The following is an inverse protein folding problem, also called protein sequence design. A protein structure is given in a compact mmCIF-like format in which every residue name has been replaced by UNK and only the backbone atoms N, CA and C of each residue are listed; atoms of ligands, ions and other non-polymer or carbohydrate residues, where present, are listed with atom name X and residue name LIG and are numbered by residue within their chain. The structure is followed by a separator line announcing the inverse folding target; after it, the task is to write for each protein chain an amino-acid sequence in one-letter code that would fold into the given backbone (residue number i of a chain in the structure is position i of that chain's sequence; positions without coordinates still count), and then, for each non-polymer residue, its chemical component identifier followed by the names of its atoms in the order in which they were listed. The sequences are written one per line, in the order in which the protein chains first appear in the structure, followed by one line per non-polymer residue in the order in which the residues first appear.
data_IF_126656751450
#
_entry.id   IF_126656751450
#
_cell.length_a   1.000
_cell.length_b   1.000
_cell.length_c   1.000
_cell.angle_alpha   90.00
_cell.angle_beta   90.00
_cell.angle_gamma   90.00
#
_symmetry.space_group_name_H-M   'P 1'
#
loop_
_entity.id
_entity.type
_entity.pdbx_description
1 polymer ?
#
# COMPACT_ATOMS: atom_id res chain seq x y z
N UNK A 1 3.68 21.58 19.29
CA UNK A 1 4.16 20.10 18.79
C UNK A 1 3.78 19.02 19.95
N UNK A 2 2.93 18.03 18.99
CA UNK A 2 2.53 16.96 19.49
C UNK A 2 1.02 16.58 18.60
N UNK A 3 0.88 15.19 18.53
CA UNK A 3 0.36 14.63 17.47
C UNK A 3 0.76 14.60 15.99
N UNK A 4 1.78 14.15 16.05
CA UNK A 4 2.29 13.06 14.57
C UNK A 4 1.83 12.00 15.67
N UNK A 5 0.56 11.63 15.15
CA UNK A 5 -0.40 10.10 15.07
C UNK A 5 1.26 9.48 15.20
N UNK A 6 1.53 8.92 16.35
CA UNK A 6 2.45 7.94 16.62
C UNK A 6 2.85 6.52 16.41
N UNK A 7 1.97 6.27 14.61
CA UNK A 7 1.86 4.91 13.71
C UNK A 7 2.70 4.45 13.52
N UNK A 8 4.11 4.71 14.00
CA UNK A 8 4.97 3.81 13.97
C UNK A 8 5.24 3.23 15.83
N UNK A 9 4.46 3.09 16.16
CA UNK A 9 4.29 2.18 17.70
C UNK A 9 3.79 1.18 17.43
N UNK A 10 3.11 1.12 16.18
CA UNK A 10 2.60 -0.08 15.43
C UNK A 10 3.55 -1.22 14.63
N UNK A 11 3.27 -2.12 14.25
CA UNK A 11 3.76 -2.67 12.85
C UNK A 11 2.49 -2.23 12.05
N UNK A 12 3.25 -1.99 11.15
CA UNK A 12 3.33 -0.66 9.48
C UNK A 12 3.01 -2.30 8.48
N UNK A 13 1.70 -2.07 7.62
CA UNK A 13 1.41 -3.16 6.73
C UNK A 13 1.15 -1.72 5.40
N UNK A 14 1.68 -2.10 4.28
CA UNK A 14 1.78 -1.46 3.08
C UNK A 14 0.29 -2.14 2.39
N UNK A 15 -0.97 -1.76 2.17
CA UNK A 15 -1.98 -3.06 1.76
C UNK A 15 -2.01 -1.91 0.32
N UNK A 16 -1.62 -1.69 -0.98
CA UNK A 16 -1.43 -1.38 -2.23
C UNK A 16 -2.81 -2.11 -2.80
N UNK A 17 -3.43 -2.74 -2.50
CA UNK A 17 -4.87 -3.55 -3.05
C UNK A 17 -4.26 -4.42 -4.13
N UNK A 18 -5.35 -5.82 -4.61
CA UNK A 18 -4.80 -6.49 -5.30
C UNK A 18 -5.09 -6.31 -6.77
N UNK A 19 -5.66 -5.09 -7.32
CA UNK A 19 -5.50 -4.92 -8.68
C UNK A 19 -4.22 -4.41 -8.48
N UNK A 20 -3.60 -3.04 -8.10
CA UNK A 20 -2.72 -2.63 -8.13
C UNK A 20 -1.11 -3.47 -8.17
N UNK A 21 -1.67 -4.38 -7.15
CA UNK A 21 -0.24 -5.27 -7.19
C UNK A 21 -0.10 -5.80 -8.26
N UNK A 22 -1.77 -6.70 -9.12
CA UNK A 22 -1.23 -7.26 -10.35
C UNK A 22 -1.08 -6.18 -11.68
N UNK A 23 -1.53 -5.09 -11.74
CA UNK A 23 -2.01 -4.81 -13.23
C UNK A 23 -0.24 -3.51 -13.19
N UNK A 24 0.56 -3.01 -11.93
CA UNK A 24 1.49 -2.37 -11.54
C UNK A 24 2.14 -2.18 -10.51
N UNK A 25 2.58 -3.57 -10.46
CA UNK A 25 3.40 -4.20 -9.25
C UNK A 25 4.74 -3.39 -9.53
N UNK A 26 5.72 -2.75 -10.07
CA UNK A 26 6.69 -1.75 -10.31
C UNK A 26 5.84 -0.75 -9.36
N UNK A 27 4.79 -0.20 -9.58
CA UNK A 27 4.68 0.51 -8.68
C UNK A 27 4.21 0.91 -7.49
N UNK A 28 3.68 -0.74 -7.14
CA UNK A 28 3.81 -0.93 -5.91
C UNK A 28 5.11 -1.14 -4.82
N UNK A 29 6.02 -1.63 -6.11
CA UNK A 29 7.96 -1.92 -4.99
C UNK A 29 7.96 -0.08 -4.99
N UNK A 30 7.77 0.81 -5.92
CA UNK A 30 8.11 2.31 -5.99
C UNK A 30 7.82 2.98 -4.59
N UNK A 31 6.57 2.48 -4.14
CA UNK A 31 5.52 3.12 -3.06
C UNK A 31 5.97 2.70 -2.45
N UNK A 32 6.07 1.29 -2.04
CA UNK A 32 6.70 0.22 -0.66
C UNK A 32 8.29 0.83 -0.24
N UNK A 33 8.92 0.90 -1.28
CA UNK A 33 10.87 1.67 -1.05
C UNK A 33 10.12 3.15 -0.57
N UNK A 34 9.32 3.90 -0.59
CA UNK A 34 8.83 4.92 -0.77
C UNK A 34 8.72 4.91 0.77
N UNK A 35 7.34 4.37 1.55
CA UNK A 35 7.18 4.40 3.02
C UNK A 35 8.45 3.56 3.51
N UNK A 36 8.91 2.64 3.30
CA UNK A 36 10.33 2.33 3.81
C UNK A 36 11.27 3.31 4.40
N UNK A 37 11.71 4.34 3.57
CA UNK A 37 12.32 5.10 4.09
C UNK A 37 11.67 6.13 5.03
N UNK A 38 10.55 5.93 5.03
CA UNK A 38 9.79 6.71 6.03
C UNK A 38 9.79 6.47 7.52
N UNK A 39 9.66 5.19 6.91
CA UNK A 39 9.11 4.21 8.29
C UNK A 39 10.30 3.06 9.06
N UNK A 40 10.83 2.68 8.48
CA UNK A 40 11.68 1.31 8.39
C UNK A 40 10.93 0.15 8.03
N UNK A 41 10.33 -0.58 9.08
CA UNK A 41 10.25 -2.01 9.32
C UNK A 41 8.91 -1.79 8.71
N UNK A 42 8.70 -1.96 7.57
CA UNK A 42 7.63 -1.83 7.32
C UNK A 42 7.26 -3.29 6.45
N UNK A 43 5.65 -3.92 6.26
CA UNK A 43 5.15 -5.28 5.45
C UNK A 43 4.24 -5.14 4.29
N UNK A 44 4.81 -5.88 3.08
CA UNK A 44 4.08 -5.48 2.22
C UNK A 44 2.20 -6.61 2.32
N UNK A 45 1.29 -6.44 2.32
CA UNK A 45 0.07 -7.11 2.94
C UNK A 45 -0.50 -7.39 1.39
N UNK A 46 -0.41 -8.75 0.87
CA UNK A 46 -0.75 -9.09 -0.82
C UNK A 46 -2.04 -9.75 -0.34
N UNK A 47 -2.80 -9.47 0.13
CA UNK A 47 -4.43 -10.07 0.01
C UNK A 47 -5.25 -9.10 -0.42
N UNK A 48 -6.61 -10.00 -0.87
CA UNK A 48 -7.26 -8.60 -1.63
C UNK A 48 -8.59 -8.60 -0.62
N UNK A 49 -8.97 -7.61 -0.33
CA UNK A 49 -9.74 -6.86 0.79
C UNK A 49 -10.75 -7.37 0.76
N UNK A 50 -11.72 -8.15 -0.93
CA UNK A 50 -13.50 -8.93 -1.17
C UNK A 50 -13.04 -9.76 -0.71
N UNK A 51 -11.36 -10.75 -0.78
CA UNK A 51 -11.14 -12.16 -0.68
C UNK A 51 -11.24 -12.63 0.46
N UNK A 52 -10.83 -11.32 1.47
CA UNK A 52 -9.81 -11.50 2.58
C UNK A 52 -11.06 -12.40 3.53
N UNK A 53 -11.18 -13.83 3.85
CA UNK A 53 -11.87 -14.38 4.94
C UNK A 53 -11.43 -14.06 6.21
N UNK A 54 -10.19 -13.60 6.49
CA UNK A 54 -9.68 -13.22 7.57
C UNK A 54 -10.45 -12.22 8.32
N UNK A 55 -11.22 -12.69 9.34
CA UNK A 55 -12.19 -11.48 10.43
C UNK A 55 -11.50 -10.41 11.65
N UNK A 56 -10.17 -11.07 12.00
CA UNK A 56 -9.15 -10.40 12.74
C UNK A 56 -8.11 -10.15 12.10
N UNK A 57 -7.24 -9.13 11.78
CA UNK A 57 -5.72 -8.87 11.68
C UNK A 57 -5.12 -10.00 13.37
N UNK A 58 -4.42 -10.67 13.58
CA UNK A 58 -3.83 -11.21 14.37
C UNK A 58 -2.98 -10.34 15.57
N UNK A 59 -2.43 -8.86 15.16
CA UNK A 59 -2.05 -7.96 16.01
C UNK A 59 -2.86 -6.13 15.47
N UNK A 60 -2.88 -5.94 16.93
CA UNK A 60 -3.20 -3.96 16.55
C UNK A 60 -2.03 -3.76 15.59
N UNK A 61 -2.71 -3.33 13.75
CA UNK A 61 -1.60 -2.42 13.10
C UNK A 61 -2.20 -1.61 12.33
N UNK A 62 -0.94 -0.89 11.94
CA UNK A 62 -1.69 0.05 11.22
C UNK A 62 -1.48 -0.14 9.57
N UNK A 63 -2.14 -0.33 8.89
CA UNK A 63 -2.64 0.03 7.37
C UNK A 63 -2.83 0.94 6.59
N UNK A 64 -1.25 1.21 5.71
CA UNK A 64 -1.31 2.54 4.42
C UNK A 64 -1.87 2.36 3.27
N UNK A 65 -2.94 2.44 2.78
CA UNK A 65 -3.26 2.30 1.49
C UNK A 65 -3.67 2.94 0.36
N UNK A 66 -3.44 2.59 -1.23
CA UNK A 66 -3.66 3.46 -1.83
C UNK A 66 -4.55 3.33 -3.03
N UNK A 67 -5.90 2.18 -1.98
CA UNK A 67 -7.00 1.59 -2.57
C UNK A 67 -8.31 1.83 -2.01
N UNK A 68 -9.35 2.66 -2.35
CA UNK A 68 -10.72 3.19 -1.07
C UNK A 68 -11.33 2.11 -0.61
N UNK A 69 -11.24 1.38 -1.51
CA UNK A 69 -11.97 0.00 -1.41
C UNK A 69 -11.45 -0.66 -0.16
N UNK A 70 -10.03 -0.88 -0.12
CA UNK A 70 -9.09 -1.84 0.63
C UNK A 70 -9.37 -1.03 2.08
N UNK A 71 -9.44 0.55 2.23
CA UNK A 71 -9.56 1.78 3.26
C UNK A 71 -10.66 1.29 3.86
N UNK A 72 -12.07 1.27 2.94
CA UNK A 72 -13.19 0.87 3.91
C UNK A 72 -13.38 -0.42 4.06
N UNK A 73 -13.02 -1.92 3.70
CA UNK A 73 -13.23 -2.73 3.74
C UNK A 73 -12.49 -3.37 4.76
N UNK A 74 -11.26 -3.13 4.85
CA UNK A 74 -10.35 -3.36 6.06
C UNK A 74 -10.19 -2.40 7.67
N UNK A 75 -11.04 -1.34 7.53
CA UNK A 75 -11.43 -0.05 8.40
C UNK A 75 -12.50 -0.69 9.32
N UNK A 76 -13.79 -1.45 7.99
CA UNK A 76 -14.88 -1.93 8.85
C UNK A 76 -14.90 -3.54 9.30
N UNK A 77 -14.06 -4.07 8.63
CA UNK A 77 -13.62 -5.47 8.99
C UNK A 77 -12.84 -5.71 10.05
N UNK A 78 -11.89 -5.05 10.33
CA UNK A 78 -11.09 -5.21 11.47
C UNK A 78 -10.74 -3.83 12.67
N UNK A 79 -11.43 -4.16 13.78
CA UNK A 79 -11.52 -3.57 14.60
C UNK A 79 -10.39 -3.38 15.31
N UNK A 80 -8.85 -3.96 15.23
CA UNK A 80 -7.83 -3.78 15.60
C UNK A 80 -6.94 -2.93 14.56
N UNK A 81 -7.55 -2.70 13.15
CA UNK A 81 -6.29 -1.81 12.43
C UNK A 81 -6.31 -0.22 12.28
N UNK A 82 -5.64 0.22 12.60
CA UNK A 82 -5.01 1.97 12.23
C UNK A 82 -5.53 2.13 10.69
N UNK A 83 -6.38 2.28 9.83
CA UNK A 83 -6.33 2.77 8.56
C UNK A 83 -5.85 3.95 8.49
N UNK A 84 -4.71 4.05 7.36
CA UNK A 84 -4.27 5.44 6.73
C UNK A 84 -4.33 5.45 5.32
N UNK A 85 -4.83 6.55 4.82
CA UNK A 85 -4.93 6.91 3.37
C UNK A 85 -3.66 7.24 2.99
N UNK A 86 -2.56 6.36 1.93
CA UNK A 86 -1.48 7.21 1.51
C UNK A 86 -1.21 8.51 1.25
N UNK A 87 -2.10 9.23 0.66
CA UNK A 87 -1.69 10.43 0.49
C UNK A 87 -2.34 11.50 1.22
N UNK A 88 -2.93 10.74 2.29
CA UNK A 88 -2.67 11.58 4.04
C UNK A 88 -1.38 11.35 4.38
N UNK A 89 -0.52 10.14 4.51
CA UNK A 89 0.41 10.14 4.44
C UNK A 89 1.72 10.64 3.72
N UNK A 90 1.68 10.66 2.53
CA UNK A 90 2.60 11.57 1.72
C UNK A 90 2.37 12.87 1.99
N UNK A 91 1.50 13.83 1.90
CA UNK A 91 1.05 15.19 2.92
C UNK A 91 1.73 15.55 4.16
N UNK A 92 1.66 14.57 4.89
CA UNK A 92 2.53 14.91 6.24
C UNK A 92 3.78 15.11 6.24
N UNK A 93 4.53 14.21 5.00
CA UNK A 93 5.93 13.92 4.52
C UNK A 93 6.27 14.42 3.75
N UNK A 94 5.91 15.41 2.87
CA UNK A 94 6.15 15.76 1.67
C UNK A 94 7.15 16.99 1.61
N UNK A 95 7.49 17.61 2.73
CA UNK A 95 8.28 18.80 3.30
C UNK A 95 9.65 17.82 2.64
N UNK A 96 9.75 17.28 3.69
CA UNK A 96 11.17 16.48 4.25
C UNK A 96 11.36 15.02 3.30
N UNK A 97 10.33 14.60 2.87
CA UNK A 97 10.36 13.43 1.45
C UNK A 97 9.94 13.44 0.41
N UNK A 98 10.03 14.49 -0.51
CA UNK A 98 9.01 14.92 -1.47
C UNK A 98 9.26 13.35 -2.64
N UNK A 99 7.73 13.10 -3.27
CA UNK A 99 8.04 12.39 -4.51
C UNK A 99 8.76 12.61 -5.86
N UNK A 100 8.80 14.50 -6.03
CA UNK A 100 9.21 14.93 -7.00
C UNK A 100 7.94 14.77 -8.00
N UNK A 101 8.64 14.89 -9.72
CA UNK A 101 8.47 14.47 -10.54
C UNK A 101 7.29 12.71 -10.71
N UNK A 102 7.86 12.02 -9.50
CA UNK A 102 7.09 10.60 -9.50
C UNK A 102 5.90 10.92 -8.99
N UNK A 103 5.31 11.84 -8.01
CA UNK A 103 3.87 12.18 -8.02
C UNK A 103 3.25 12.06 -8.63
N UNK A 104 3.19 13.35 -10.15
CA UNK A 104 1.64 12.79 -11.06
C UNK A 104 1.77 11.83 -12.08
N UNK A 105 3.19 10.87 -12.11
CA UNK A 105 2.96 9.72 -12.61
C UNK A 105 2.65 8.94 -11.95
N UNK A 106 2.89 8.87 -10.22
CA UNK A 106 1.82 8.10 -9.46
C UNK A 106 0.23 7.83 -9.87
N UNK A 107 -0.10 9.62 -9.38
CA UNK A 107 -1.45 10.08 -9.98
C UNK A 107 -2.46 9.68 -10.78
N UNK A 108 -1.43 9.30 -12.25
CA UNK A 108 -2.17 9.38 -13.28
C UNK A 108 -2.10 8.14 -13.51
N UNK A 109 -0.99 6.97 -12.92
CA UNK A 109 -1.19 5.32 -13.42
C UNK A 109 -2.32 4.51 -12.16
N UNK A 110 -2.57 5.59 -11.07
CA UNK A 110 -3.28 5.25 -10.16
C UNK A 110 -4.84 5.47 -10.66
N UNK A 111 -5.02 6.50 -10.97
CA UNK A 111 -6.60 6.50 -12.18
C UNK A 111 -6.90 5.29 -13.04
N UNK A 112 -5.64 5.42 -14.19
CA UNK A 112 -5.59 4.13 -15.16
C UNK A 112 -5.81 2.53 -14.34
N UNK A 113 -4.88 2.56 -13.17
CA UNK A 113 -5.28 1.41 -12.99
C UNK A 113 -6.68 0.69 -12.36
N UNK A 114 -6.90 1.58 -11.28
CA UNK A 114 -8.48 1.74 -10.33
C UNK A 114 -9.63 1.89 -12.02
N UNK A 115 -9.36 2.84 -12.61
CA UNK A 115 -10.46 3.33 -13.34
C UNK A 115 -10.59 2.11 -14.90
N UNK A 116 -9.60 1.45 -15.05
CA UNK A 116 -9.54 0.63 -15.99
C UNK A 116 -10.13 -0.94 -16.23
N UNK A 117 -10.70 -1.70 -16.90
CA UNK A 117 -10.91 -3.09 -17.10
C UNK A 117 -9.56 -4.08 -17.11
N UNK A 118 -9.43 -4.83 -16.23
CA UNK A 118 -8.43 -5.98 -16.01
C UNK A 118 -7.96 -6.64 -17.21
N UNK A 119 -6.28 -5.82 -17.55
CA UNK A 119 -5.52 -7.24 -18.68
C UNK A 119 -4.60 -7.77 -17.53
N UNK A 120 -5.60 -9.85 -17.84
CA UNK A 120 -4.53 -10.36 -17.13
C UNK A 120 -3.20 -10.58 -17.55
N UNK A 121 -2.64 -10.23 -18.60
CA UNK A 121 -1.35 -10.74 -19.18
C UNK A 121 -0.21 -10.18 -18.44
N UNK A 122 -0.10 -9.32 -17.50
CA UNK A 122 1.06 -8.42 -17.41
C UNK A 122 1.71 -9.28 -15.93
N UNK A 123 0.29 -10.16 -15.19
CA UNK A 123 0.59 -10.43 -13.72
C UNK A 123 1.69 -11.48 -13.51
N UNK A 124 1.91 -12.22 -14.65
CA UNK A 124 2.98 -13.49 -14.24
C UNK A 124 3.93 -13.31 -14.39
N UNK A 125 4.64 -12.92 -15.39
CA UNK A 125 5.99 -12.77 -15.20
C UNK A 125 7.03 -12.00 -14.29
N UNK A 126 6.23 -10.53 -13.49
CA UNK A 126 6.60 -10.11 -12.59
C UNK A 126 6.70 -10.25 -10.90
N UNK A 127 5.67 -10.86 -10.72
CA UNK A 127 5.44 -12.21 -9.25
C UNK A 127 6.76 -12.78 -9.35
N UNK A 128 6.75 -13.87 -10.58
CA UNK A 128 8.16 -15.09 -10.16
C UNK A 128 9.82 -14.18 -10.57
N UNK A 129 9.82 -12.55 -11.41
CA UNK A 129 10.94 -11.97 -10.97
C UNK A 129 11.22 -10.86 -9.66
N UNK A 130 10.35 -10.83 -8.70
CA UNK A 130 9.81 -10.30 -7.60
C UNK A 130 10.51 -11.69 -6.36
N UNK A 131 9.72 -12.33 -6.64
CA UNK A 131 9.91 -13.82 -5.87
C UNK A 131 11.51 -14.05 -5.89
N UNK A 132 11.93 -13.90 -7.12
CA UNK A 132 13.43 -13.96 -7.24
C UNK A 132 14.65 -13.22 -6.85
N UNK A 133 13.76 -11.72 -6.67
CA UNK A 133 14.49 -10.58 -5.75
C UNK A 133 14.10 -10.50 -4.61
N UNK A 134 13.44 -10.93 -3.34
CA UNK A 134 12.99 -11.22 -2.13
C UNK A 134 13.71 -12.55 -1.53
N UNK A 135 14.20 -13.16 -2.42
CA UNK A 135 14.51 -14.76 -1.75
C UNK A 135 16.34 -14.42 -2.01
N UNK A 136 17.27 -13.71 -2.28
CA UNK A 136 18.58 -13.34 -2.60
C UNK A 136 19.11 -12.35 -1.09
#
# INVERSE_FOLDING_TARGET
MDDFDNIAQYPIYFAPGCKLLQLQPALVSDVYDYLHKLFGNIHLYTRCCILDDAKQHDEEAVFITLCDSCFQIYGETYANLHMRDFWAVYDEYKDIYPLGDKEDLLRSELKTTFCGSLPQKHIKNWFEEWEAWSTR
#
